data_IF_660556933657
#
_entry.id   IF_660556933657
#
_cell.length_a   1.000
_cell.length_b   1.000
_cell.length_c   1.000
_cell.angle_alpha   90.00
_cell.angle_beta   90.00
_cell.angle_gamma   90.00
#
_symmetry.space_group_name_H-M   'P 1'
#
loop_
_entity.id
_entity.type
_entity.pdbx_description
1 polymer ?
#
# COMPACT_ATOMS: atom_id res chain seq x y z
N UNK A 1 -14.02 -19.92 -19.71
CA UNK A 1 -14.80 -19.47 -18.59
C UNK A 1 -13.46 -19.65 -17.34
N UNK A 2 -12.50 -18.87 -17.13
CA UNK A 2 -11.28 -19.43 -16.08
C UNK A 2 -11.41 -18.99 -14.99
N UNK A 3 -11.89 -20.42 -13.49
CA UNK A 3 -12.48 -19.78 -13.06
C UNK A 3 -11.30 -19.37 -12.59
N UNK A 4 -11.25 -18.06 -11.64
CA UNK A 4 -10.14 -17.23 -10.75
C UNK A 4 -9.99 -18.34 -9.71
N UNK A 5 -8.92 -18.70 -9.58
CA UNK A 5 -8.32 -19.64 -8.29
C UNK A 5 -9.20 -19.02 -7.06
N UNK A 6 -9.60 -19.55 -6.43
CA UNK A 6 -10.67 -19.16 -5.15
C UNK A 6 -9.48 -19.08 -4.31
N UNK A 7 -7.99 -20.07 -4.32
CA UNK A 7 -7.25 -19.70 -2.92
C UNK A 7 -6.08 -18.77 -2.89
N UNK A 8 -6.46 -17.84 -1.53
CA UNK A 8 -5.21 -16.89 -1.57
C UNK A 8 -3.91 -17.33 -1.57
N UNK A 9 -3.29 -16.41 -2.29
CA UNK A 9 -1.69 -16.67 -2.93
C UNK A 9 -0.91 -15.65 -1.96
N UNK A 10 -1.70 -14.85 -1.24
CA UNK A 10 -0.22 -14.19 -0.26
C UNK A 10 -1.85 -13.78 0.87
N UNK A 11 -1.39 -13.86 2.05
CA UNK A 11 -2.84 -13.98 3.25
C UNK A 11 -1.39 -13.08 4.17
N UNK A 12 -2.31 -11.31 4.43
CA UNK A 12 -1.79 -10.28 5.45
C UNK A 12 -2.69 -10.40 6.75
N UNK A 13 -2.07 -11.04 8.16
CA UNK A 13 -2.82 -10.80 8.91
C UNK A 13 -2.65 -10.00 10.35
N UNK A 14 -3.18 -9.36 10.80
CA UNK A 14 -3.41 -8.08 11.53
C UNK A 14 -3.19 -8.88 13.25
N UNK A 15 -2.58 -8.29 14.14
CA UNK A 15 -2.97 -8.37 15.39
C UNK A 15 -1.72 -9.00 16.05
N UNK A 16 -0.87 -9.22 15.71
CA UNK A 16 0.13 -10.42 16.09
C UNK A 16 1.31 -9.66 17.00
N UNK A 17 1.68 -10.51 17.92
CA UNK A 17 3.03 -9.16 18.77
C UNK A 17 4.28 -9.29 17.92
N UNK A 18 4.79 -10.14 16.77
CA UNK A 18 5.78 -9.51 16.23
C UNK A 18 5.84 -9.82 14.58
N UNK A 19 6.38 -9.16 13.57
CA UNK A 19 6.31 -9.48 12.41
C UNK A 19 6.89 -10.97 12.07
N UNK A 20 5.96 -11.88 11.15
CA UNK A 20 6.44 -12.92 11.04
C UNK A 20 5.99 -13.15 9.33
N UNK A 21 7.17 -14.15 8.68
CA UNK A 21 6.90 -14.02 7.01
C UNK A 21 7.05 -15.87 7.06
N UNK A 22 6.19 -16.72 6.37
CA UNK A 22 6.27 -17.67 6.35
C UNK A 22 5.37 -18.43 5.04
N UNK A 23 6.07 -19.48 4.84
CA UNK A 23 5.38 -20.27 3.89
C UNK A 23 4.43 -21.85 4.54
N UNK A 24 3.33 -21.15 4.14
CA UNK A 24 2.27 -22.45 4.41
C UNK A 24 1.77 -23.44 3.13
N UNK A 25 2.06 -24.27 2.57
CA UNK A 25 1.93 -25.35 1.75
C UNK A 25 2.27 -24.44 0.26
N UNK A 26 1.13 -23.61 -0.51
CA UNK A 26 1.27 -22.93 -1.59
C UNK A 26 0.74 -21.58 -1.22
N UNK A 27 0.43 -20.74 0.31
CA UNK A 27 0.51 -19.55 0.45
C UNK A 27 1.35 -19.53 1.19
N UNK A 28 1.53 -17.82 0.99
CA UNK A 28 2.64 -17.11 1.81
C UNK A 28 1.90 -16.42 2.78
N UNK A 29 2.29 -16.08 3.98
CA UNK A 29 1.85 -15.95 5.05
C UNK A 29 2.56 -14.88 5.58
N UNK A 30 1.81 -14.02 5.77
CA UNK A 30 2.13 -12.19 6.93
C UNK A 30 1.74 -11.80 7.84
N UNK A 31 2.15 -12.23 8.82
CA UNK A 31 1.59 -11.61 10.33
C UNK A 31 2.39 -10.34 10.75
N UNK A 32 1.33 -9.00 10.92
CA UNK A 32 1.96 -8.18 11.01
C UNK A 32 1.29 -7.60 12.56
N UNK A 33 2.79 -7.07 13.40
CA UNK A 33 2.50 -6.56 14.80
C UNK A 33 1.93 -4.87 14.48
N UNK A 34 0.42 -5.16 14.34
CA UNK A 34 -0.04 -4.09 13.79
C UNK A 34 -1.45 -4.16 14.98
N UNK A 35 -2.24 -2.97 15.21
CA UNK A 35 -3.54 -3.24 16.44
C UNK A 35 -4.37 -3.51 15.10
N UNK A 36 -5.51 -4.78 15.15
CA UNK A 36 -6.45 -4.78 14.33
C UNK A 36 -7.78 -4.47 15.45
N UNK A 37 -8.57 -3.75 14.94
CA UNK A 37 -9.34 -3.08 15.85
C UNK A 37 -11.22 -3.34 15.28
N UNK A 38 -11.65 -3.89 13.87
CA UNK A 38 -12.90 -4.46 13.88
C UNK A 38 -12.59 -4.57 11.98
N UNK A 39 -13.13 -5.49 11.64
CA UNK A 39 -13.67 -5.47 9.97
C UNK A 39 -13.00 -7.14 9.82
N UNK A 40 -12.58 -7.55 8.63
CA UNK A 40 -11.73 -8.76 8.47
C UNK A 40 -10.27 -8.43 9.13
N UNK A 41 -9.75 -9.94 9.76
CA UNK A 41 -8.56 -9.44 10.26
C UNK A 41 -7.47 -10.21 9.74
N UNK A 42 -7.56 -10.70 8.46
CA UNK A 42 -6.72 -11.13 7.37
C UNK A 42 -7.46 -10.19 6.09
N UNK A 43 -6.49 -10.31 5.56
CA UNK A 43 -6.78 -9.86 3.86
C UNK A 43 -5.71 -10.21 2.88
N UNK A 44 -6.10 -11.25 2.01
CA UNK A 44 -5.44 -11.81 0.94
C UNK A 44 -5.66 -11.38 -0.42
N UNK A 45 -3.99 -11.22 -0.70
CA UNK A 45 -3.78 -11.32 -2.29
C UNK A 45 -4.04 -12.20 -3.03
N UNK A 46 -5.31 -12.51 -3.77
CA UNK A 46 -5.47 -13.46 -4.53
C UNK A 46 -4.47 -13.40 -6.07
N UNK A 47 -4.22 -13.99 -6.58
CA UNK A 47 -3.25 -14.44 -7.50
C UNK A 47 -3.70 -16.06 -7.70
N UNK A 48 -4.06 -17.18 -8.94
CA UNK A 48 -3.57 -18.07 -9.34
C UNK A 48 -2.33 -18.30 -8.89
N UNK A 49 -1.65 -19.04 -7.69
CA UNK A 49 -0.01 -19.03 -7.95
C UNK A 49 0.33 -20.63 -8.39
N UNK A 50 1.04 -20.42 -9.58
CA UNK A 50 1.76 -21.52 -10.06
C UNK A 50 2.94 -21.78 -8.90
N UNK A 51 3.77 -21.04 -8.32
CA UNK A 51 4.34 -21.11 -7.03
C UNK A 51 4.52 -20.40 -6.26
N UNK A 52 5.14 -20.89 -4.87
CA UNK A 52 5.39 -19.78 -3.62
C UNK A 52 6.35 -20.32 -3.11
N UNK A 53 7.44 -19.56 -3.07
CA UNK A 53 9.36 -20.11 -2.72
C UNK A 53 9.71 -18.77 -2.34
N UNK A 54 10.96 -18.84 -1.26
CA UNK A 54 11.74 -18.11 -0.84
C UNK A 54 12.67 -17.78 -1.75
N UNK A 55 13.20 -16.66 -2.23
CA UNK A 55 14.65 -16.27 -2.73
C UNK A 55 15.50 -15.07 -1.54
N UNK A 56 16.33 -15.49 -1.94
CA UNK A 56 16.91 -14.72 -0.37
C UNK A 56 15.83 -14.55 0.79
N UNK A 57 15.58 -13.90 1.03
CA UNK A 57 15.15 -12.58 2.37
C UNK A 57 13.47 -12.65 1.63
N UNK A 58 13.24 -12.78 0.84
CA UNK A 58 11.75 -12.53 0.12
C UNK A 58 10.99 -13.83 -0.16
N UNK A 59 9.88 -14.16 0.35
CA UNK A 59 8.75 -14.79 -0.02
C UNK A 59 8.09 -14.36 -1.24
N UNK A 60 8.18 -15.02 -2.12
CA UNK A 60 7.38 -14.99 -3.55
C UNK A 60 6.39 -15.80 -4.06
N UNK A 61 4.97 -15.28 -3.95
CA UNK A 61 4.09 -16.23 -4.72
C UNK A 61 3.83 -15.63 -5.84
N UNK A 62 3.64 -16.26 -7.05
CA UNK A 62 3.92 -15.89 -8.63
C UNK A 62 2.66 -16.56 -8.94
N UNK A 63 2.54 -16.01 -10.28
CA UNK A 63 1.35 -17.19 -11.38
C UNK A 63 2.51 -15.96 -12.47
N UNK A 64 1.18 -16.93 -13.61
CA UNK A 64 2.21 -16.30 -15.14
C UNK A 64 1.51 -15.02 -15.97
N UNK A 65 0.96 -14.32 -14.84
CA UNK A 65 0.19 -12.72 -14.68
C UNK A 65 1.37 -11.75 -13.62
N UNK A 66 1.13 -12.50 -12.16
CA UNK A 66 0.96 -11.99 -11.32
C UNK A 66 2.85 -12.26 -10.73
N UNK A 67 2.96 -11.50 -9.91
CA UNK A 67 4.21 -11.60 -8.80
C UNK A 67 3.61 -11.05 -7.52
N UNK A 68 3.49 -11.60 -5.85
CA UNK A 68 3.28 -11.07 -5.06
C UNK A 68 5.23 -11.23 -4.45
N UNK A 69 4.89 -10.36 -3.41
CA UNK A 69 6.34 -10.94 -2.69
C UNK A 69 6.41 -9.91 -1.40
N UNK A 70 6.72 -10.71 -0.31
CA UNK A 70 6.82 -9.46 1.28
C UNK A 70 8.56 -10.12 1.92
N UNK A 71 9.36 -8.70 2.07
CA UNK A 71 10.04 -9.41 3.02
C UNK A 71 10.21 -8.66 4.56
N UNK A 72 10.90 -9.11 5.25
CA UNK A 72 11.27 -8.20 7.05
C UNK A 72 12.74 -8.24 7.45
N UNK A 73 12.51 -6.78 7.44
CA UNK A 73 14.03 -6.07 6.99
C UNK A 73 14.36 -5.51 8.92
N UNK A 74 15.43 -5.83 9.42
CA UNK A 74 15.90 -5.33 10.81
C UNK A 74 16.20 -3.69 10.53
N UNK A 75 15.22 -3.00 11.42
CA UNK A 75 15.80 -1.51 11.40
C UNK A 75 16.08 -0.99 12.27
N UNK A 76 17.01 -1.98 12.85
CA UNK A 76 17.78 -1.64 14.64
C UNK A 76 19.16 -0.94 13.91
N UNK A 77 19.85 -1.16 12.40
CA UNK A 77 20.83 -0.25 12.48
C UNK A 77 20.22 1.15 11.18
N UNK A 78 21.34 1.49 10.52
CA UNK A 78 21.02 2.76 9.60
C UNK A 78 19.49 1.92 8.63
N UNK A 79 18.67 2.88 9.18
CA UNK A 79 17.21 2.38 8.64
C UNK A 79 17.64 2.69 6.59
N UNK A 80 18.29 3.89 6.75
CA UNK A 80 18.42 3.94 4.97
C UNK A 80 19.21 3.00 4.28
N UNK A 81 20.11 2.49 4.72
CA UNK A 81 21.08 1.11 4.25
C UNK A 81 20.36 -0.02 4.10
N UNK A 82 19.07 -0.54 5.25
CA UNK A 82 18.67 -1.20 5.01
C UNK A 82 17.21 -1.22 4.17
N UNK A 83 16.74 -0.37 3.93
CA UNK A 83 15.59 0.30 3.17
C UNK A 83 16.33 -0.18 1.85
N UNK A 84 17.66 0.74 1.25
CA UNK A 84 18.15 0.37 -0.01
C UNK A 84 18.38 -0.84 0.02
N UNK A 85 18.94 -1.76 0.70
CA UNK A 85 19.16 -2.99 0.67
C UNK A 85 18.02 -3.88 -0.43
N UNK A 86 17.03 -3.62 0.30
CA UNK A 86 15.77 -4.48 0.89
C UNK A 86 15.02 -3.99 -0.54
N UNK A 87 14.88 -2.91 -0.87
CA UNK A 87 14.67 -1.97 -2.36
C UNK A 87 15.24 -2.84 -3.20
N UNK A 88 16.60 -2.55 -3.70
CA UNK A 88 17.24 -3.07 -4.24
C UNK A 88 17.32 -4.35 -4.84
N UNK A 89 17.14 -5.27 -3.71
CA UNK A 89 16.51 -6.93 -4.40
C UNK A 89 14.81 -7.02 -4.59
N UNK A 90 14.49 -5.91 -3.83
CA UNK A 90 12.92 -6.06 -4.42
C UNK A 90 12.75 -5.78 -6.29
N UNK A 91 13.69 -4.60 -6.41
CA UNK A 91 13.39 -4.08 -7.75
C UNK A 91 14.13 -5.25 -9.06
N UNK A 92 15.23 -6.13 -8.61
CA UNK A 92 16.09 -7.24 -9.39
C UNK A 92 14.88 -8.32 -9.22
N UNK A 93 14.22 -8.56 -8.15
CA UNK A 93 13.09 -10.01 -8.37
C UNK A 93 11.86 -9.71 -9.15
N UNK A 94 11.73 -8.12 -9.00
CA UNK A 94 10.45 -7.52 -10.47
C UNK A 94 11.09 -7.47 -11.41
N UNK A 95 12.25 -7.53 -11.85
CA UNK A 95 12.91 -7.23 -13.52
C UNK A 95 11.81 -7.94 -13.98
N UNK A 96 11.45 -7.38 -15.45
CA UNK A 96 10.64 -8.16 -16.28
C UNK A 96 9.23 -8.14 -15.89
N UNK A 97 8.85 -7.46 -14.92
CA UNK A 97 7.51 -6.91 -14.42
C UNK A 97 7.40 -5.45 -13.76
N UNK A 98 6.20 -5.10 -13.84
CA UNK A 98 5.48 -3.72 -13.63
C UNK A 98 5.04 -3.74 -11.63
N UNK A 99 5.73 -3.04 -11.34
CA UNK A 99 5.43 -2.66 -9.96
C UNK A 99 3.85 -1.75 -9.70
N UNK A 100 2.85 -2.65 -9.22
CA UNK A 100 1.71 -1.69 -9.23
C UNK A 100 1.39 -1.46 -7.53
N UNK A 101 1.48 -2.06 -6.63
CA UNK A 101 1.68 -1.58 -5.41
C UNK A 101 2.24 -2.16 -4.39
N UNK A 102 2.94 -1.52 -3.77
CA UNK A 102 4.01 -1.46 -2.23
C UNK A 102 3.03 -1.09 -1.14
N UNK A 103 2.88 -1.71 0.25
CA UNK A 103 2.65 -1.72 1.49
C UNK A 103 3.98 -1.73 2.26
N UNK A 104 4.21 -0.24 2.97
CA UNK A 104 5.06 -0.59 4.02
C UNK A 104 4.89 -0.11 5.25
N UNK A 105 5.11 -1.04 6.06
CA UNK A 105 5.19 -1.12 7.22
C UNK A 105 6.54 -0.46 8.56
N UNK A 106 6.30 0.93 9.30
CA UNK A 106 7.68 0.94 9.22
C UNK A 106 7.92 1.21 10.91
N UNK A 107 8.63 0.34 11.55
CA UNK A 107 8.95 0.75 12.98
C UNK A 107 8.99 2.07 13.57
N UNK A 108 8.10 2.47 14.36
CA UNK A 108 8.33 4.15 15.17
C UNK A 108 8.32 5.10 14.38
N UNK A 109 7.60 5.17 13.02
CA UNK A 109 7.58 5.85 11.87
C UNK A 109 7.65 7.57 12.18
N UNK A 110 7.17 7.59 13.20
CA UNK A 110 7.36 9.51 13.16
C UNK A 110 8.51 9.47 14.16
N UNK A 111 9.01 8.38 14.58
CA UNK A 111 10.20 8.80 15.36
C UNK A 111 11.15 9.25 15.11
N UNK A 112 12.17 10.48 15.87
CA UNK A 112 13.37 11.06 15.43
C UNK A 112 14.78 10.12 15.67
N UNK A 113 14.99 10.01 14.99
CA UNK A 113 16.64 9.11 15.38
C UNK A 113 17.53 10.48 14.59
N UNK A 114 18.89 10.61 15.32
CA UNK A 114 20.13 11.24 14.58
C UNK A 114 19.55 12.24 13.92
N UNK A 115 18.42 12.79 14.67
CA UNK A 115 18.20 14.30 14.25
C UNK A 115 17.52 14.41 12.91
N UNK A 116 16.95 13.21 12.56
CA UNK A 116 16.07 12.79 10.94
C UNK A 116 14.60 11.86 11.49
N UNK A 117 13.37 12.41 11.12
CA UNK A 117 12.06 11.48 11.52
C UNK A 117 12.26 9.87 10.97
N UNK A 118 12.01 9.13 10.96
CA UNK A 118 12.33 7.45 10.70
C UNK A 118 11.79 7.52 9.53
N UNK A 119 10.18 8.10 9.03
CA UNK A 119 9.99 7.70 7.65
C UNK A 119 10.74 8.71 6.58
N UNK A 120 11.31 9.88 6.99
CA UNK A 120 12.45 10.47 5.90
C UNK A 120 13.56 9.62 6.02
N UNK A 121 13.79 8.99 6.92
CA UNK A 121 15.21 7.81 6.50
C UNK A 121 14.56 6.85 5.65
N UNK A 122 13.58 6.27 5.97
CA UNK A 122 12.95 5.39 5.13
C UNK A 122 13.06 5.98 3.73
N UNK A 123 12.37 7.28 3.44
CA UNK A 123 12.83 7.18 2.03
C UNK A 123 13.76 8.00 1.36
N UNK A 124 14.71 7.90 1.68
CA UNK A 124 15.99 8.27 1.33
C UNK A 124 16.45 7.01 0.97
N UNK A 125 16.03 5.78 1.35
CA UNK A 125 16.85 4.68 1.54
C UNK A 125 16.14 3.86 0.09
N UNK A 126 14.92 3.98 0.02
CA UNK A 126 13.93 3.86 -0.77
C UNK A 126 13.93 4.52 -2.32
N UNK A 127 14.10 5.46 -1.82
CA UNK A 127 14.75 6.83 -2.83
C UNK A 127 16.07 6.18 -3.86
N UNK A 128 17.01 5.96 -3.00
CA UNK A 128 18.46 5.58 -3.33
C UNK A 128 19.02 4.03 -4.51
N UNK A 129 17.46 3.61 -3.82
CA UNK A 129 17.19 2.39 -4.33
C UNK A 129 16.24 2.50 -6.04
N UNK A 130 15.71 3.19 -6.09
CA UNK A 130 14.51 3.37 -7.40
C UNK A 130 15.94 4.32 -8.65
N UNK A 131 16.17 5.34 -7.74
CA UNK A 131 17.46 6.09 -8.53
C UNK A 131 18.48 5.39 -9.51
N UNK A 132 19.30 4.72 -8.51
CA UNK A 132 19.94 3.43 -8.83
C UNK A 132 19.31 2.78 -10.11
N UNK A 133 18.13 2.04 -9.92
CA UNK A 133 17.91 1.12 -10.71
C UNK A 133 17.14 2.20 -12.50
N UNK A 134 16.53 3.04 -12.36
CA UNK A 134 15.79 4.06 -12.98
C UNK A 134 16.30 5.27 -13.60
N UNK A 135 17.67 5.18 -12.82
CA UNK A 135 18.06 6.80 -13.01
C UNK A 135 17.10 8.36 -12.83
N UNK A 136 16.92 8.69 -14.15
CA UNK A 136 16.18 10.22 -14.57
C UNK A 136 14.81 9.40 -14.78
N UNK A 137 14.73 8.21 -15.17
CA UNK A 137 13.28 8.17 -15.49
C UNK A 137 12.74 7.43 -14.19
N UNK A 138 13.01 7.36 -12.99
CA UNK A 138 12.43 6.80 -12.11
C UNK A 138 10.89 7.49 -11.55
N UNK A 139 10.56 8.34 -12.17
CA UNK A 139 9.73 9.20 -11.75
C UNK A 139 8.38 8.06 -12.84
N UNK A 140 8.53 7.81 -13.97
CA UNK A 140 7.96 7.18 -14.56
C UNK A 140 7.47 5.40 -14.39
N UNK A 141 8.38 4.75 -12.90
CA UNK A 141 7.73 4.01 -12.38
C UNK A 141 7.47 3.49 -11.00
N UNK A 142 7.29 4.90 -10.57
CA UNK A 142 6.72 4.48 -9.27
C UNK A 142 5.25 4.10 -8.89
N UNK A 143 5.13 3.07 -8.36
CA UNK A 143 4.05 2.26 -7.89
C UNK A 143 2.44 3.24 -7.03
N UNK A 144 1.76 2.35 -7.17
CA UNK A 144 1.08 2.72 -5.76
C UNK A 144 1.69 2.55 -4.37
N UNK A 145 1.64 3.33 -4.15
CA UNK A 145 2.29 2.89 -1.91
C UNK A 145 1.30 3.22 -1.00
N UNK A 146 1.50 2.67 0.11
CA UNK A 146 1.19 3.01 1.81
C UNK A 146 2.63 2.96 2.06
N UNK A 147 2.97 4.02 3.28
CA UNK A 147 3.72 3.65 4.59
C UNK A 147 2.89 4.15 6.06
N UNK A 148 2.66 3.09 6.78
CA UNK A 148 2.41 3.55 8.16
C UNK A 148 3.11 3.12 9.17
N UNK A 149 2.71 3.21 10.38
CA UNK A 149 3.90 2.75 11.51
C UNK A 149 3.26 1.48 11.88
N UNK A 150 3.95 0.74 13.02
CA UNK A 150 4.06 -1.00 13.18
C UNK A 150 5.04 -0.73 14.48
N UNK A 151 4.40 -2.15 15.41
CA UNK A 151 4.96 -2.28 16.24
C UNK A 151 6.34 -3.27 15.82
N UNK A 152 7.00 -3.63 17.17
CA UNK A 152 8.48 -4.24 16.81
C UNK A 152 10.12 -3.19 16.16
N UNK A 153 10.67 -4.11 15.39
CA UNK A 153 11.76 -3.12 15.17
C UNK A 153 12.40 -4.07 13.47
N UNK A 154 11.43 -4.61 12.77
CA UNK A 154 11.20 -4.88 11.33
C UNK A 154 10.64 -4.00 10.68
N UNK A 155 10.66 -2.81 9.53
CA UNK A 155 10.33 -2.50 8.02
C UNK A 155 10.06 -3.93 7.50
N UNK A 156 8.21 -3.97 6.99
CA UNK A 156 7.48 -4.65 6.56
C UNK A 156 7.35 -3.99 5.23
N UNK A 157 8.04 -4.98 4.14
CA UNK A 157 7.78 -4.35 2.55
C UNK A 157 7.03 -5.76 1.81
N UNK A 158 5.60 -5.28 1.52
CA UNK A 158 4.79 -6.29 0.44
C UNK A 158 4.63 -5.44 -0.89
N UNK A 159 5.09 -5.99 -1.69
CA UNK A 159 4.70 -5.96 -3.00
C UNK A 159 3.91 -6.93 -3.97
N UNK A 160 3.19 -5.99 -4.46
CA UNK A 160 2.23 -6.86 -6.39
C UNK A 160 2.76 -6.16 -7.18
N UNK A 161 3.00 -6.70 -8.42
CA UNK A 161 3.73 -6.67 -9.85
C UNK A 161 2.87 -7.25 -10.95
N UNK A 162 2.59 -7.29 -11.72
CA UNK A 162 2.33 -7.78 -13.00
C UNK A 162 2.95 -7.70 -14.25
N UNK A 163 2.73 -8.32 -15.53
CA UNK A 163 3.42 -8.19 -16.91
C UNK A 163 3.16 -7.27 -17.43
N UNK A 164 1.63 -7.05 -17.20
CA UNK A 164 1.18 -5.48 -18.20
C UNK A 164 1.94 -4.20 -17.77
N UNK A 165 1.88 -3.15 -18.02
CA UNK A 165 2.41 -1.94 -18.30
C UNK A 165 1.20 -1.22 -17.52
N UNK A 166 1.70 -1.15 -15.68
CA UNK A 166 -0.07 -0.12 -15.65
C UNK A 166 -0.02 1.15 -15.98
N UNK A 167 -1.09 2.40 -15.97
CA UNK A 167 -1.14 3.24 -15.89
C UNK A 167 -1.27 3.88 -14.10
N UNK A 168 -0.28 5.01 -14.62
CA UNK A 168 -0.04 5.46 -13.24
C UNK A 168 -1.11 7.04 -13.20
N UNK A 169 -1.88 7.39 -11.58
CA UNK A 169 -2.41 8.36 -11.81
C UNK A 169 -2.28 9.23 -10.39
N UNK A 170 -2.05 10.81 -10.80
CA UNK A 170 -2.30 11.79 -9.49
C UNK A 170 -3.13 12.42 -9.38
N UNK A 171 -3.58 12.98 -8.14
CA UNK A 171 -4.27 13.75 -8.00
C UNK A 171 -4.36 15.42 -8.21
N UNK A 172 -5.14 15.46 -8.93
CA UNK A 172 -4.90 17.22 -9.32
C UNK A 172 -4.60 18.31 -8.40
N UNK A 173 -5.63 18.32 -7.47
CA UNK A 173 -5.98 18.94 -6.25
C UNK A 173 -4.61 18.45 -5.00
N UNK A 174 -3.69 17.84 -5.43
CA UNK A 174 -2.62 17.31 -4.71
C UNK A 174 -0.93 17.77 -5.23
N UNK A 175 0.11 18.23 -4.87
CA UNK A 175 1.18 18.46 -5.13
C UNK A 175 1.73 16.74 -5.80
N UNK A 176 2.05 16.03 -6.56
CA UNK A 176 3.02 14.94 -6.61
C UNK A 176 3.76 14.27 -5.50
N UNK A 177 3.62 13.08 -4.59
CA UNK A 177 4.73 12.94 -3.91
C UNK A 177 5.89 13.39 -4.11
N UNK A 178 6.59 12.57 -5.32
CA UNK A 178 7.86 12.72 -5.87
C UNK A 178 8.07 14.12 -6.04
N UNK A 179 7.32 15.28 -5.96
CA UNK A 179 7.78 16.41 -6.28
C UNK A 179 7.56 17.34 -4.82
N UNK A 180 7.11 16.49 -3.68
CA UNK A 180 7.27 17.12 -2.31
C UNK A 180 8.72 18.30 -2.06
N UNK A 181 8.28 19.20 -1.27
CA UNK A 181 9.42 19.86 -0.97
C UNK A 181 10.52 19.74 -0.33
N UNK A 182 11.74 19.95 -0.02
CA UNK A 182 12.89 19.70 0.87
C UNK A 182 12.78 19.83 2.11
N UNK A 183 11.20 20.61 2.99
CA UNK A 183 10.93 20.36 4.25
C UNK A 183 10.17 19.70 4.73
N UNK A 184 9.95 18.33 3.93
CA UNK A 184 9.69 17.08 3.85
C UNK A 184 10.40 16.10 4.44
N UNK A 185 11.70 16.14 3.94
CA UNK A 185 13.11 15.47 3.90
C UNK A 185 14.51 15.70 2.82
N UNK A 186 15.33 15.08 2.97
CA UNK A 186 16.28 14.90 2.23
C UNK A 186 16.08 14.38 0.85
N UNK A 187 14.75 13.53 0.90
CA UNK A 187 14.38 12.58 -0.53
C UNK A 187 12.86 13.35 -0.02
N UNK A 188 12.04 13.15 -1.35
CA UNK A 188 10.49 12.63 -1.14
C UNK A 188 10.20 11.53 -1.06
N UNK A 189 8.84 11.07 -0.69
CA UNK A 189 8.43 10.22 -0.96
C UNK A 189 7.69 9.61 -2.37
N UNK A 190 8.55 8.30 -2.89
CA UNK A 190 8.24 8.17 -4.22
C UNK A 190 7.15 7.38 -4.61
N UNK A 191 5.48 7.99 -4.70
CA UNK A 191 4.95 6.78 -5.56
C UNK A 191 3.96 7.90 -6.49
N UNK A 192 3.21 6.89 -7.18
CA UNK A 192 1.90 7.86 -7.89
C UNK A 192 0.68 7.42 -7.14
N UNK A 193 -0.25 8.46 -7.00
CA UNK A 193 -1.24 8.69 -5.73
C UNK A 193 -2.76 7.07 -6.29
N UNK A 194 -2.34 6.60 -7.34
CA UNK A 194 -3.10 5.36 -7.90
C UNK A 194 -2.75 4.69 -9.08
N UNK A 195 -2.90 3.61 -9.19
CA UNK A 195 -2.37 2.35 -10.12
C UNK A 195 -3.84 1.90 -11.00
N UNK A 196 -3.74 1.90 -11.89
CA UNK A 196 -4.57 0.93 -12.95
C UNK A 196 -3.75 -0.26 -13.79
N UNK A 197 -4.43 -1.39 -12.98
CA UNK A 197 -3.68 -2.36 -13.94
C UNK A 197 -4.38 -3.03 -14.53
N UNK A 198 -4.46 -4.02 -16.09
CA UNK A 198 -5.14 -3.98 -16.72
C UNK A 198 -4.39 -5.96 -16.69
N UNK A 199 -5.28 -6.98 -16.87
CA UNK A 199 -4.86 -8.11 -17.32
C UNK A 199 -6.27 -9.16 -18.07
N UNK A 200 -6.18 -9.52 -18.70
CA UNK A 200 -7.08 -10.14 -19.24
C UNK A 200 -8.29 -9.67 -19.23
N UNK A 201 -8.95 -10.46 -18.57
CA UNK A 201 -10.83 -9.88 -18.98
C UNK A 201 -10.49 -9.19 -17.00
N UNK A 202 -9.45 -9.16 -16.57
CA UNK A 202 -9.37 -8.60 -15.09
C UNK A 202 -8.50 -6.91 -15.15
N UNK A 203 -9.63 -6.43 -14.15
CA UNK A 203 -9.00 -4.88 -13.93
C UNK A 203 -8.92 -4.30 -13.20
N UNK A 204 -7.72 -4.30 -11.98
CA UNK A 204 -7.12 -3.83 -10.60
C UNK A 204 -6.95 -2.28 -10.65
N UNK A 205 -8.04 -1.75 -9.47
CA UNK A 205 -7.92 -0.23 -9.00
C UNK A 205 -7.34 0.10 -8.03
N UNK A 206 -5.85 0.31 -7.27
CA UNK A 206 -5.16 0.39 -6.26
C UNK A 206 -4.72 1.22 -6.14
N UNK A 207 -5.26 2.52 -5.25
CA UNK A 207 -4.93 3.93 -4.36
C UNK A 207 -3.86 3.46 -3.56
N UNK A 208 -2.76 4.56 -3.44
CA UNK A 208 -2.18 4.43 -2.20
C UNK A 208 -2.61 5.22 -1.24
N UNK A 209 -1.76 5.20 0.02
CA UNK A 209 -2.18 5.85 1.55
C UNK A 209 -2.57 7.45 0.95
N UNK A 210 -4.35 7.55 0.87
CA UNK A 210 -5.23 8.49 1.00
C UNK A 210 -5.42 8.93 2.31
N UNK A 211 -4.74 10.40 2.69
CA UNK A 211 -5.47 10.95 3.87
C UNK A 211 -5.73 12.54 3.50
N UNK A 212 -6.08 13.33 4.89
CA UNK A 212 -6.44 14.56 4.10
C UNK A 212 -5.39 15.40 3.73
N UNK A 213 -5.13 15.67 2.84
CA UNK A 213 -3.89 16.65 2.37
C UNK A 213 -4.36 17.27 0.53
N UNK A 214 -4.26 18.56 0.86
CA UNK A 214 -4.18 19.71 -0.03
C UNK A 214 -3.00 19.78 -0.15
N UNK A 215 -2.94 20.49 -1.83
CA UNK A 215 -1.53 20.44 -2.58
C UNK A 215 -0.58 19.50 -1.78
N UNK A 216 0.37 19.83 -0.84
CA UNK A 216 1.61 19.07 0.15
C UNK A 216 1.61 18.91 1.37
N UNK A 217 -0.60 19.92 1.69
CA UNK A 217 -0.47 20.21 3.58
C UNK A 217 -1.18 18.75 3.97
N UNK A 218 -0.96 18.43 5.25
CA UNK A 218 -2.40 17.99 5.75
C UNK A 218 -2.76 18.99 6.16
N UNK A 219 -4.54 19.18 6.30
CA UNK A 219 -5.36 19.77 6.71
C UNK A 219 -6.85 19.14 7.76
N UNK A 220 -7.17 20.14 8.70
CA UNK A 220 -7.80 19.63 9.92
C UNK A 220 -7.24 19.24 11.20
N UNK A 221 -6.01 19.59 11.10
CA UNK A 221 -5.53 18.82 12.17
C UNK A 221 -6.33 18.95 13.27
N UNK A 222 -6.48 18.18 14.34
CA UNK A 222 -7.30 17.84 15.60
C UNK A 222 -8.59 17.84 14.87
N UNK A 223 -9.40 18.39 13.67
CA UNK A 223 -10.56 18.22 13.31
C UNK A 223 -11.05 16.85 12.58
N UNK A 224 -11.64 15.75 13.39
CA UNK A 224 -11.39 14.66 12.61
C UNK A 224 -12.74 14.56 11.40
N UNK A 225 -13.29 15.45 11.59
CA UNK A 225 -14.67 15.34 10.44
C UNK A 225 -14.14 15.88 9.36
N UNK A 226 -13.40 16.51 9.53
CA UNK A 226 -13.04 17.57 7.85
C UNK A 226 -11.37 16.87 7.76
N UNK A 227 -10.98 15.83 8.45
CA UNK A 227 -9.73 15.04 7.90
C UNK A 227 -10.20 14.08 6.88
N UNK A 228 -11.55 13.37 7.78
CA UNK A 228 -12.30 12.55 7.24
C UNK A 228 -13.01 12.84 5.80
N UNK A 229 -13.74 14.11 5.55
CA UNK A 229 -14.25 14.25 4.55
C UNK A 229 -13.61 14.71 3.47
N UNK A 230 -12.45 15.60 3.95
CA UNK A 230 -10.97 15.74 2.77
C UNK A 230 -10.53 14.58 2.09
N UNK A 231 -10.07 13.20 3.57
CA UNK A 231 -9.67 12.17 3.07
C UNK A 231 -10.63 11.50 1.70
N UNK A 232 -11.71 11.63 2.23
CA UNK A 232 -13.13 10.79 1.24
C UNK A 232 -13.29 11.88 -0.25
N UNK A 233 -13.11 13.11 0.00
CA UNK A 233 -12.37 13.99 -1.29
C UNK A 233 -11.69 13.42 -2.73
N UNK A 234 -10.33 13.37 -1.50
CA UNK A 234 -9.47 12.65 -2.47
C UNK A 234 -9.69 11.48 -3.07
N UNK A 235 -9.95 10.81 -2.24
CA UNK A 235 -10.09 9.35 -2.62
C UNK A 235 -11.74 9.28 -4.15
N UNK A 236 -12.68 10.12 -3.96
CA UNK A 236 -13.53 10.38 -4.77
C UNK A 236 -12.72 10.91 -6.02
N UNK A 237 -11.64 11.36 -6.32
CA UNK A 237 -11.39 12.58 -7.37
C UNK A 237 -10.30 11.09 -7.89
N UNK A 238 -9.76 10.72 -7.43
CA UNK A 238 -9.18 9.34 -7.76
C UNK A 238 -9.53 8.54 -8.70
N UNK A 239 -10.43 7.57 -8.09
CA UNK A 239 -11.39 7.32 -8.32
C UNK A 239 -11.88 7.33 -9.74
N UNK A 240 -12.68 8.61 -9.83
CA UNK A 240 -13.07 9.61 -11.00
C UNK A 240 -11.95 9.01 -12.29
N UNK A 241 -10.72 9.78 -11.52
CA UNK A 241 -9.59 9.87 -12.51
C UNK A 241 -9.40 8.04 -13.13
N UNK A 242 -9.07 7.92 -12.55
CA UNK A 242 -9.42 6.00 -12.41
C UNK A 242 -10.29 5.67 -13.33
N UNK A 243 -11.33 5.90 -13.88
CA UNK A 243 -12.49 5.66 -14.42
C UNK A 243 -13.34 5.07 -13.62
N UNK A 244 -13.21 5.07 -12.48
CA UNK A 244 -14.20 4.19 -11.15
C UNK A 244 -15.55 5.71 -10.99
N UNK A 245 -16.35 5.14 -10.49
CA UNK A 245 -17.72 5.92 -10.32
C UNK A 245 -17.07 6.46 -8.69
N UNK A 246 -17.47 7.58 -8.77
CA UNK A 246 -16.90 8.40 -7.03
C UNK A 246 -18.21 7.87 -6.11
N UNK A 247 -19.58 7.42 -6.29
CA UNK A 247 -20.14 6.50 -6.10
C UNK A 247 -19.59 5.31 -5.77
N UNK A 248 -19.25 5.65 -4.00
CA UNK A 248 -18.69 3.89 -3.74
C UNK A 248 -19.82 3.37 -3.09
N UNK A 249 -20.37 2.76 -3.44
CA UNK A 249 -21.47 2.32 -3.17
C UNK A 249 -21.76 0.74 -3.66
N UNK A 250 -22.12 -0.14 -3.34
CA UNK A 250 -22.09 -1.85 -3.18
C UNK A 250 -23.19 -2.00 -4.40
N UNK A 251 -23.78 -1.26 -4.99
CA UNK A 251 -24.81 -0.90 -5.97
C UNK A 251 -23.95 -0.57 -7.27
N UNK A 252 -23.50 0.85 -7.18
CA UNK A 252 -22.62 0.62 -7.90
C UNK A 252 -21.42 0.14 -8.69
N UNK A 253 -20.79 -0.63 -7.48
CA UNK A 253 -19.81 -1.19 -8.13
C UNK A 253 -20.10 -2.47 -8.58
N UNK A 254 -21.36 -3.16 -8.42
CA UNK A 254 -21.75 -4.17 -8.73
C UNK A 254 -22.19 -4.11 -10.56
N UNK A 255 -22.79 -2.79 -10.69
CA UNK A 255 -23.30 -1.90 -12.07
C UNK A 255 -21.90 -1.78 -13.02
N UNK A 256 -20.41 -1.56 -12.38
CA UNK A 256 -19.39 -1.33 -13.00
C UNK A 256 -18.47 -2.49 -13.62
N UNK A 257 -19.09 -3.55 -12.91
CA UNK A 257 -18.92 -4.64 -13.05
C UNK A 257 -17.53 -4.80 -11.63
N UNK A 258 -17.06 -4.29 -11.07
CA UNK A 258 -16.15 -4.24 -9.77
C UNK A 258 -16.73 -5.50 -8.84
N UNK A 259 -16.06 -6.43 -8.82
CA UNK A 259 -16.65 -7.90 -8.02
C UNK A 259 -16.01 -7.79 -6.75
N UNK A 260 -14.72 -6.87 -6.42
CA UNK A 260 -14.30 -7.02 -4.51
C UNK A 260 -13.65 -5.55 -4.91
N UNK A 261 -13.94 -5.10 -3.63
CA UNK A 261 -13.55 -3.49 -3.19
C UNK A 261 -12.72 -3.70 -1.98
N UNK A 262 -12.06 -3.87 -1.13
CA UNK A 262 -10.97 -3.26 0.16
C UNK A 262 -10.65 -2.39 0.55
N UNK A 263 -10.92 -1.42 1.56
CA UNK A 263 -10.50 -0.51 1.94
C UNK A 263 -10.10 -1.03 3.45
N UNK A 264 -8.46 -0.10 3.76
CA UNK A 264 -8.04 -0.36 5.29
C UNK A 264 -7.76 0.96 5.59
N UNK A 265 -8.43 0.95 6.91
CA UNK A 265 -8.51 2.39 7.52
C UNK A 265 -7.54 2.48 8.55
N UNK A 266 -6.54 3.11 8.67
CA UNK A 266 -5.55 3.10 9.60
C UNK A 266 -5.64 4.22 10.36
N UNK A 267 -5.87 4.17 11.71
CA UNK A 267 -6.37 4.80 12.89
C UNK A 267 -5.24 5.64 13.52
N UNK A 268 -4.40 6.50 13.44
CA UNK A 268 -3.60 6.78 14.71
C UNK A 268 -4.36 7.54 16.05
N UNK A 269 -5.75 7.16 16.59
CA UNK A 269 -6.67 7.39 17.40
C UNK A 269 -8.06 6.92 17.48
N UNK A 270 -7.75 5.50 18.76
CA UNK A 270 -8.59 4.30 18.30
C UNK A 270 -9.66 5.10 19.24
N UNK A 271 -10.17 5.70 19.71
CA UNK A 271 -11.30 6.53 20.25
C UNK A 271 -11.97 7.16 19.13
N UNK A 272 -11.61 7.21 18.24
CA UNK A 272 -12.29 7.49 16.80
C UNK A 272 -12.92 6.59 16.01
N UNK A 273 -12.74 5.34 16.05
CA UNK A 273 -13.42 4.57 15.47
C UNK A 273 -14.90 4.22 15.33
N UNK A 274 -15.36 4.74 16.46
CA UNK A 274 -17.12 4.25 16.34
C UNK A 274 -17.85 5.34 15.64
N UNK A 275 -17.35 6.74 15.23
CA UNK A 275 -17.27 7.85 14.49
C UNK A 275 -16.85 7.50 13.21
N UNK A 276 -15.69 7.46 12.53
CA UNK A 276 -15.68 6.70 10.98
C UNK A 276 -15.93 5.36 10.72
N UNK A 277 -16.37 4.90 11.56
CA UNK A 277 -17.53 3.63 11.33
C UNK A 277 -19.08 4.13 10.71
N UNK A 278 -19.31 4.73 11.84
CA UNK A 278 -20.80 5.63 11.46
C UNK A 278 -20.86 6.13 10.32
N UNK A 279 -19.84 7.46 9.99
CA UNK A 279 -19.45 8.03 8.97
C UNK A 279 -18.99 7.37 7.44
N UNK A 280 -18.76 5.84 7.61
CA UNK A 280 -18.42 5.32 6.31
C UNK A 280 -20.21 4.10 6.22
N UNK A 281 -20.48 3.71 7.21
CA UNK A 281 -21.73 3.21 7.12
C UNK A 281 -22.64 4.31 6.65
N UNK A 282 -22.89 5.65 6.73
CA UNK A 282 -24.30 6.58 6.13
C UNK A 282 -23.15 6.70 4.77
N UNK A 283 -22.21 6.56 4.35
CA UNK A 283 -21.47 6.56 2.71
C UNK A 283 -22.01 5.61 2.25
N UNK A 284 -21.58 4.51 2.30
CA UNK A 284 -21.66 3.04 1.57
C UNK A 284 -22.52 2.35 1.83
N UNK A 285 -23.95 2.51 3.26
CA UNK A 285 -24.84 1.53 3.49
C UNK A 285 -24.34 0.54 4.39
N UNK A 286 -23.10 0.32 4.11
CA UNK A 286 -22.32 -1.17 5.35
C UNK A 286 -20.88 -1.00 5.38
N UNK A 287 -20.21 -1.23 6.68
CA UNK A 287 -18.62 -1.50 6.20
C UNK A 287 -17.96 -2.80 6.48
N UNK A 288 -18.70 -3.66 5.82
CA UNK A 288 -18.39 -4.99 5.43
C UNK A 288 -16.50 -5.22 4.56
N UNK A 289 -16.71 -4.14 3.96
CA UNK A 289 -15.24 -4.02 2.74
C UNK A 289 -13.89 -3.05 3.35
N UNK A 290 -14.57 -2.99 4.82
CA UNK A 290 -13.15 -1.87 5.70
C UNK A 290 -12.38 -2.81 6.85
N UNK A 291 -11.26 -2.63 6.81
CA UNK A 291 -10.62 -3.15 8.05
C UNK A 291 -10.02 -2.25 8.81
N UNK A 292 -9.98 -2.11 10.01
CA UNK A 292 -9.70 -0.87 10.52
C UNK A 292 -8.41 -1.56 11.79
#
# INVERSE_FOLDING_TARGET
MAILGTEPAFDVTFGAEHAELMKQDSTAVLRLPMPWMAGPMTESLRIAPTSCRWDGDFLLAQSDDHLVGATLVDARGRLEDAVEGAYSRLLELASGWHLYRIWQYVPQINEVRGGLERYRQFNIGRWAAFERRFGRDLRSFMPAASAVGVGGHQVVVVFKAGRIRPEYFENPSQVPAYHYPAEYGPRPPGFARGVVAESGHSRSVLLSGTASIEGHRSVGEGDWELQFRTTMHNIEIMLGRMGCSAALSPSTWAREGIREAHFKCYLRHPEILPLVREWLQALYGTDDHFTY
#
